data_IF_608012748972
#
_entry.id   IF_608012748972
#
_cell.length_a   1.000
_cell.length_b   1.000
_cell.length_c   1.000
_cell.angle_alpha   90.00
_cell.angle_beta   90.00
_cell.angle_gamma   90.00
#
_symmetry.space_group_name_H-M   'P 1'
#
loop_
_entity.id
_entity.type
_entity.pdbx_description
1 polymer ?
#
# COMPACT_ATOMS: atom_id res chain seq x y z
N UNK A 1 12.92 -1.42 30.47
CA UNK A 1 14.19 -1.81 29.63
C UNK A 1 15.24 -0.58 30.19
N UNK A 2 16.22 -1.26 31.07
CA UNK A 2 17.24 -1.03 31.60
C UNK A 2 18.18 -0.11 30.58
N UNK A 3 18.62 1.19 31.41
CA UNK A 3 19.23 2.14 30.67
C UNK A 3 20.89 1.63 29.63
N UNK A 4 21.44 0.69 30.70
CA UNK A 4 22.48 -0.41 30.45
C UNK A 4 22.15 -1.33 28.99
N UNK A 5 21.57 -1.81 29.48
CA UNK A 5 20.98 -2.80 28.55
C UNK A 5 20.77 -1.79 27.02
N UNK A 6 19.79 -0.45 27.18
CA UNK A 6 20.07 0.46 25.63
C UNK A 6 21.33 0.76 24.91
N UNK A 7 21.92 1.00 25.77
CA UNK A 7 23.33 1.89 25.69
C UNK A 7 24.00 0.71 24.68
N UNK A 8 24.40 -0.42 25.53
CA UNK A 8 24.61 -1.97 24.71
C UNK A 8 24.14 -2.41 23.62
N UNK A 9 22.77 -2.07 23.51
CA UNK A 9 22.41 -2.31 22.32
C UNK A 9 22.60 -1.47 21.17
N UNK A 10 22.21 0.03 21.68
CA UNK A 10 22.77 1.06 20.58
C UNK A 10 23.95 1.00 20.17
N UNK A 11 24.95 0.52 20.59
CA UNK A 11 26.59 0.26 19.99
C UNK A 11 26.69 -0.47 19.00
N UNK A 12 25.86 -1.38 19.16
CA UNK A 12 25.41 -2.72 18.10
C UNK A 12 24.79 -2.28 16.84
N UNK A 13 24.38 -1.56 16.78
CA UNK A 13 23.60 -0.11 15.32
C UNK A 13 24.66 -0.40 14.11
N UNK A 14 25.95 -0.20 14.93
CA UNK A 14 26.80 0.62 13.58
C UNK A 14 26.73 -1.19 13.00
N UNK A 15 27.33 -1.87 13.50
CA UNK A 15 28.04 -3.61 13.25
C UNK A 15 26.34 -3.80 12.27
N UNK A 16 25.43 -3.80 12.80
CA UNK A 16 24.16 -4.46 12.05
C UNK A 16 23.33 -2.98 11.60
N UNK A 17 23.35 -2.16 10.96
CA UNK A 17 22.01 -1.14 10.52
C UNK A 17 21.18 -1.51 10.00
N UNK A 18 20.03 -1.21 10.15
CA UNK A 18 18.55 -1.67 9.58
C UNK A 18 18.54 -0.07 8.57
N UNK A 19 18.06 -0.48 7.24
CA UNK A 19 17.47 0.71 6.64
C UNK A 19 16.05 1.06 7.26
N UNK A 20 16.13 2.16 7.55
CA UNK A 20 14.59 2.99 8.21
C UNK A 20 14.11 3.48 6.91
N UNK A 21 14.79 4.55 5.62
CA UNK A 21 14.34 5.40 4.62
C UNK A 21 14.80 5.42 3.66
N UNK A 22 14.55 4.97 2.80
CA UNK A 22 15.59 4.59 1.43
C UNK A 22 14.43 5.49 0.51
N UNK A 23 15.10 5.85 -0.70
CA UNK A 23 14.54 5.95 -2.08
C UNK A 23 13.97 5.17 -3.31
N UNK A 24 13.22 5.47 -3.77
CA UNK A 24 12.89 4.34 -4.55
C UNK A 24 13.16 5.13 -5.97
N UNK A 25 13.30 3.79 -6.91
CA UNK A 25 13.43 3.93 -8.39
C UNK A 25 12.83 2.80 -8.96
N UNK A 26 12.31 2.93 -10.26
CA UNK A 26 11.73 1.92 -10.91
C UNK A 26 12.78 0.67 -11.43
N UNK A 27 12.35 -0.28 -10.86
CA UNK A 27 12.95 -1.53 -11.08
C UNK A 27 14.33 -1.77 -12.63
N UNK A 28 13.22 -1.35 -13.56
CA UNK A 28 13.38 -1.59 -15.03
C UNK A 28 14.87 -0.48 -15.25
N UNK A 29 15.02 0.52 -14.63
CA UNK A 29 16.01 0.84 -14.55
C UNK A 29 17.53 0.63 -14.44
N UNK A 30 17.38 -0.70 -13.86
CA UNK A 30 18.73 -0.95 -13.68
C UNK A 30 19.03 -2.12 -14.44
N UNK A 31 18.45 -2.24 -15.95
CA UNK A 31 18.27 -2.67 -17.32
C UNK A 31 20.02 -2.42 -17.64
N UNK A 32 20.90 -3.02 -18.13
CA UNK A 32 22.49 -2.31 -18.34
C UNK A 32 22.44 -2.22 -19.90
N UNK A 33 22.36 -1.04 -20.72
CA UNK A 33 22.36 -0.36 -21.68
C UNK A 33 23.16 -1.85 -22.97
N UNK A 34 23.87 -2.30 -22.65
CA UNK A 34 25.28 -3.61 -23.33
C UNK A 34 24.17 -4.71 -23.54
N UNK A 35 23.23 -5.14 -22.71
CA UNK A 35 22.26 -6.07 -22.38
C UNK A 35 21.91 -6.39 -23.88
N UNK A 36 21.61 -7.27 -24.56
CA UNK A 36 20.76 -7.69 -26.10
C UNK A 36 19.64 -7.48 -25.73
N UNK A 37 18.64 -6.27 -26.75
CA UNK A 37 17.40 -6.20 -26.50
C UNK A 37 16.92 -5.48 -25.06
N UNK A 38 18.12 -4.76 -25.06
CA UNK A 38 17.77 -4.16 -23.82
C UNK A 38 16.75 -2.96 -23.79
N UNK A 39 16.04 -2.30 -24.17
CA UNK A 39 15.16 -1.15 -24.02
C UNK A 39 13.98 -2.10 -24.36
N UNK A 40 13.83 -2.97 -25.53
CA UNK A 40 12.79 -3.77 -25.43
C UNK A 40 12.65 -4.63 -24.38
N UNK A 41 12.87 -5.28 -23.47
CA UNK A 41 13.52 -5.97 -22.03
C UNK A 41 12.85 -4.55 -20.79
N UNK A 42 13.57 -3.54 -21.04
CA UNK A 42 13.35 -2.46 -20.00
C UNK A 42 11.72 -2.23 -20.27
N UNK A 43 11.37 -1.31 -21.57
CA UNK A 43 9.35 -1.54 -21.80
C UNK A 43 8.85 -2.73 -21.48
N UNK A 44 9.31 -3.98 -21.97
CA UNK A 44 8.11 -4.81 -21.35
C UNK A 44 8.13 -4.47 -19.94
N UNK A 45 9.25 -4.92 -18.98
CA UNK A 45 9.41 -4.77 -17.97
C UNK A 45 8.31 -3.86 -16.60
N UNK A 46 8.84 -2.39 -17.68
CA UNK A 46 7.74 -1.59 -17.31
C UNK A 46 6.27 -1.75 -17.16
N UNK A 47 5.77 -2.19 -18.69
CA UNK A 47 4.45 -2.41 -18.77
C UNK A 47 4.02 -3.66 -17.58
N UNK A 48 4.78 -4.90 -17.55
CA UNK A 48 4.77 -6.06 -16.47
C UNK A 48 4.70 -5.62 -14.91
N UNK A 49 5.22 -4.61 -14.88
CA UNK A 49 5.28 -3.74 -13.12
C UNK A 49 3.71 -2.90 -13.08
N UNK A 50 3.30 -2.30 -14.44
CA UNK A 50 2.02 -1.71 -14.37
C UNK A 50 0.65 -2.73 -13.92
N UNK A 51 0.71 -3.87 -14.66
CA UNK A 51 0.17 -4.99 -14.60
C UNK A 51 -0.06 -5.68 -13.25
N UNK A 52 1.35 -5.69 -13.04
CA UNK A 52 1.30 -6.62 -11.53
C UNK A 52 0.52 -5.31 -10.38
N UNK A 53 1.30 -4.35 -10.31
CA UNK A 53 0.58 -3.24 -9.17
C UNK A 53 -1.20 -3.13 -9.54
N UNK A 54 -1.80 -3.29 -10.44
CA UNK A 54 -3.07 -3.40 -10.81
C UNK A 54 -3.61 -4.62 -10.71
N UNK A 55 -2.93 -5.46 -10.84
CA UNK A 55 -3.62 -7.21 -10.51
C UNK A 55 -3.09 -7.21 -8.63
N UNK A 56 -2.00 -6.99 -8.28
CA UNK A 56 -2.32 -7.20 -6.66
C UNK A 56 -2.46 -5.72 -6.43
N UNK A 57 -3.55 -4.68 -6.62
CA UNK A 57 -3.60 -3.47 -5.71
C UNK A 57 -4.53 -3.71 -4.36
N UNK A 58 -4.20 -3.52 -3.33
CA UNK A 58 -4.82 -3.38 -1.93
C UNK A 58 -6.81 -2.75 -2.37
N UNK A 59 -6.46 -2.31 -3.37
CA UNK A 59 -7.98 -1.78 -3.63
C UNK A 59 -8.89 -3.04 -3.99
N UNK A 60 -8.56 -4.08 -4.21
CA UNK A 60 -9.16 -5.17 -4.69
C UNK A 60 -9.56 -6.29 -3.05
N UNK A 61 -9.25 -5.37 -2.20
CA UNK A 61 -9.33 -6.15 -0.67
C UNK A 61 -10.52 -5.28 0.05
N UNK A 62 -11.23 -6.41 0.40
CA UNK A 62 -12.28 -5.86 1.77
C UNK A 62 -11.52 -4.87 2.40
N UNK A 63 -11.68 -3.65 3.08
CA UNK A 63 -11.67 -2.91 3.95
C UNK A 63 -11.70 -3.88 5.81
N UNK A 64 -10.37 -3.85 6.28
CA UNK A 64 -10.61 -4.30 8.03
C UNK A 64 -11.35 -3.73 8.61
N UNK A 65 -11.50 -3.96 9.33
CA UNK A 65 -11.93 -3.40 10.69
C UNK A 65 -11.55 -2.49 11.46
N UNK A 66 -12.12 -1.78 12.32
CA UNK A 66 -11.51 -1.22 13.48
C UNK A 66 -10.42 -0.13 13.11
N UNK A 67 -10.25 0.52 12.17
CA UNK A 67 -9.11 1.10 11.66
C UNK A 67 -7.50 0.16 11.47
N UNK A 68 -8.27 -0.89 11.34
CA UNK A 68 -7.14 -1.77 10.60
C UNK A 68 -6.25 -1.53 8.98
N UNK A 69 -5.15 -1.53 8.75
CA UNK A 69 -4.78 -1.43 7.07
C UNK A 69 -4.83 -3.00 6.62
N UNK A 70 -5.18 -2.62 5.38
CA UNK A 70 -5.06 -4.11 4.57
C UNK A 70 -3.54 -4.05 3.51
N UNK A 71 -3.14 -5.18 3.84
CA UNK A 71 -2.10 -5.06 2.61
C UNK A 71 -2.39 -6.57 1.89
N UNK A 72 -1.63 -6.36 1.07
CA UNK A 72 -1.46 -7.67 0.27
C UNK A 72 -0.01 -8.57 0.25
N UNK A 73 -0.03 -9.84 0.75
CA UNK A 73 1.11 -10.27 0.82
C UNK A 73 0.88 -11.47 0.28
N UNK A 74 1.58 -12.10 -0.56
CA UNK A 74 1.60 -13.30 -1.26
C UNK A 74 0.35 -13.62 -2.68
N UNK A 75 -0.46 -12.28 -2.47
CA UNK A 75 -1.34 -12.30 -3.42
C UNK A 75 -2.95 -12.68 -2.23
N UNK A 76 -2.38 -12.67 -0.88
CA UNK A 76 -3.65 -12.42 0.04
C UNK A 76 -3.84 -11.16 0.69
N UNK A 77 -4.84 -11.26 0.80
CA UNK A 77 -5.37 -9.53 1.28
C UNK A 77 -5.47 -10.41 2.88
N UNK A 78 -4.55 -9.43 4.07
CA UNK A 78 -4.28 -9.71 5.29
C UNK A 78 -4.42 -8.20 6.04
N UNK A 79 -5.08 -8.39 6.81
CA UNK A 79 -5.17 -7.60 7.75
C UNK A 79 -4.30 -7.20 9.09
N UNK A 80 -3.37 -6.08 8.79
CA UNK A 80 -2.68 -5.44 9.87
C UNK A 80 -3.17 -4.70 11.20
N UNK A 81 -3.74 -4.78 12.14
CA UNK A 81 -4.45 -4.77 13.40
C UNK A 81 -3.52 -3.52 14.38
N UNK A 82 -4.88 -2.72 14.44
CA UNK A 82 -4.20 -1.83 15.58
C UNK A 82 -3.78 -2.77 16.72
N UNK A 83 -3.09 -1.76 17.79
CA UNK A 83 -2.91 -2.16 18.94
C UNK A 83 -3.57 -3.03 20.15
N UNK A 84 -4.93 -2.64 19.62
CA UNK A 84 -6.26 -3.20 21.03
C UNK A 84 -7.46 -3.83 20.10
N UNK A 85 -6.99 -4.36 18.91
CA UNK A 85 -7.75 -5.21 17.78
C UNK A 85 -6.67 -6.90 17.53
N UNK A 86 -7.85 -7.45 17.27
CA UNK A 86 -7.10 -8.84 17.02
C UNK A 86 -8.42 -9.99 16.07
N UNK A 87 -8.18 -10.77 15.34
CA UNK A 87 -8.86 -11.41 14.68
C UNK A 87 -8.44 -11.32 12.60
N UNK A 88 -8.93 -12.20 12.42
CA UNK A 88 -8.64 -11.89 10.49
C UNK A 88 -8.96 -10.68 9.79
N UNK A 89 -9.95 -9.60 10.05
CA UNK A 89 -10.14 -8.73 9.57
C UNK A 89 -10.34 -7.90 10.57
N UNK A 90 -9.53 -8.33 11.88
CA UNK A 90 -9.51 -6.77 13.32
C UNK A 90 -10.77 -6.65 13.56
N UNK A 91 -11.77 -7.74 14.10
CA UNK A 91 -13.17 -7.32 14.29
C UNK A 91 -13.11 -7.94 16.03
N UNK A 92 -12.09 -8.32 16.49
CA UNK A 92 -12.35 -8.61 18.13
C UNK A 92 -11.69 -7.72 18.49
N UNK A 93 -11.71 -6.81 19.69
CA UNK A 93 -11.06 -6.56 20.93
C UNK A 93 -10.17 -6.99 21.75
N UNK A 94 -8.81 -6.61 22.13
CA UNK A 94 -8.06 -7.28 22.80
C UNK A 94 -8.18 -7.48 24.70
N UNK A 95 -9.18 -6.61 24.22
CA UNK A 95 -9.55 -6.14 26.18
C UNK A 95 -10.52 -5.43 26.11
N UNK A 96 -11.52 -6.02 27.40
CA UNK A 96 -12.18 -5.25 28.35
C UNK A 96 -12.40 -3.58 28.09
N UNK A 97 -10.52 -3.03 28.00
CA UNK A 97 -10.93 -1.47 27.90
C UNK A 97 -10.78 -1.54 26.65
N UNK A 98 -11.59 -1.20 25.88
CA UNK A 98 -11.97 -0.60 24.92
C UNK A 98 -11.93 1.24 24.80
N UNK A 99 -10.58 1.23 24.19
CA UNK A 99 -10.36 2.62 23.97
C UNK A 99 -11.83 3.88 23.86
N UNK A 100 -11.82 4.73 24.48
CA UNK A 100 -13.12 5.48 24.88
C UNK A 100 -13.21 6.36 23.60
N UNK A 101 -12.56 6.44 22.36
CA UNK A 101 -12.74 6.67 21.19
C UNK A 101 -12.94 5.80 20.07
N UNK A 102 -13.90 6.13 19.04
CA UNK A 102 -13.97 4.99 18.04
C UNK A 102 -12.81 5.15 17.57
N UNK A 103 -11.63 3.61 16.71
CA UNK A 103 -10.95 3.65 16.08
C UNK A 103 -10.68 4.76 14.74
N UNK A 104 -9.69 5.94 14.14
CA UNK A 104 -10.00 6.44 13.23
C UNK A 104 -9.68 5.21 11.84
N UNK A 105 -10.41 5.78 10.91
CA UNK A 105 -10.42 5.27 9.45
C UNK A 105 -9.81 5.96 8.15
N UNK A 106 -8.41 5.65 8.13
CA UNK A 106 -8.30 6.56 7.07
C UNK A 106 -9.03 6.19 5.55
N UNK A 107 -9.53 7.20 4.95
CA UNK A 107 -10.09 6.88 3.75
C UNK A 107 -9.22 6.28 2.47
N UNK A 108 -9.44 4.87 1.55
CA UNK A 108 -8.63 4.40 0.39
C UNK A 108 -9.24 4.29 -0.75
N UNK A 109 -8.60 4.75 -1.49
CA UNK A 109 -9.01 4.30 -3.11
C UNK A 109 -9.45 3.28 -3.34
N UNK A 110 -11.31 3.21 -4.25
CA UNK A 110 -11.39 2.35 -4.94
C UNK A 110 -10.69 1.69 -5.89
N UNK A 111 -10.84 0.60 -6.46
CA UNK A 111 -9.98 -0.01 -7.60
C UNK A 111 -10.54 0.96 -9.24
N UNK A 112 -9.54 1.32 -10.11
CA UNK A 112 -9.64 1.92 -11.02
C UNK A 112 -11.04 1.31 -11.91
N UNK A 113 -11.59 2.17 -12.60
CA UNK A 113 -12.90 1.53 -13.53
C UNK A 113 -12.34 2.63 -14.64
N UNK A 114 -12.11 1.40 -15.68
CA UNK A 114 -12.25 2.20 -17.39
C UNK A 114 -13.61 2.41 -17.81
N UNK A 115 -13.76 3.72 -18.10
CA UNK A 115 -14.87 3.99 -19.51
C UNK A 115 -14.61 3.20 -20.87
N UNK A 116 -15.50 2.98 -21.36
CA UNK A 116 -15.26 2.57 -22.61
C UNK A 116 -14.22 3.46 -23.60
N UNK A 117 -13.63 3.08 -24.72
CA UNK A 117 -12.62 4.13 -25.59
C UNK A 117 -13.72 5.05 -25.99
N UNK A 118 -13.35 6.34 -26.09
CA UNK A 118 -14.06 7.29 -27.33
C UNK A 118 -12.81 8.25 -27.33
N UNK A 119 -12.93 8.34 -28.87
CA UNK A 119 -11.79 9.11 -29.46
C UNK A 119 -10.54 8.82 -28.68
N UNK A 120 -10.19 7.11 -29.33
CA UNK A 120 -9.19 6.91 -29.13
C UNK A 120 -8.44 7.11 -27.58
N UNK A 121 -9.10 7.49 -26.46
CA UNK A 121 -9.04 7.59 -25.22
C UNK A 121 -9.71 6.49 -24.57
N UNK A 122 -9.53 5.71 -23.12
CA UNK A 122 -9.83 5.71 -21.83
C UNK A 122 -10.19 6.71 -20.26
N UNK A 123 -11.00 6.86 -20.04
CA UNK A 123 -10.95 7.45 -19.08
C UNK A 123 -11.06 6.76 -17.62
N UNK A 124 -10.29 6.63 -16.88
CA UNK A 124 -9.81 6.27 -15.37
C UNK A 124 -10.54 6.68 -14.32
N UNK A 125 -11.69 6.27 -13.54
CA UNK A 125 -11.71 6.77 -12.43
C UNK A 125 -12.18 5.97 -11.40
N UNK A 126 -11.60 6.59 -10.43
CA UNK A 126 -11.73 6.10 -8.75
C UNK A 126 -12.62 7.04 -7.57
N UNK A 127 -13.21 6.15 -6.60
CA UNK A 127 -13.68 7.04 -5.54
C UNK A 127 -12.75 6.56 -4.06
N UNK A 128 -13.18 7.46 -3.12
CA UNK A 128 -12.34 7.26 -1.93
C UNK A 128 -13.36 6.81 -0.84
N UNK A 129 -13.28 5.71 -1.21
CA UNK A 129 -14.76 4.83 -0.22
C UNK A 129 -14.46 3.39 -0.13
N UNK A 130 -13.30 2.69 -0.09
CA UNK A 130 -12.79 1.41 -0.08
C UNK A 130 -11.65 0.77 1.42
N UNK A 131 -11.83 1.53 2.60
CA UNK A 131 -13.40 2.20 3.06
C UNK A 131 -13.31 3.78 2.96
N UNK A 132 -14.30 4.74 2.89
CA UNK A 132 -14.41 5.94 3.13
C UNK A 132 -13.37 6.38 4.38
N UNK A 133 -13.18 7.58 4.73
CA UNK A 133 -12.58 8.41 5.88
C UNK A 133 -13.72 8.25 6.95
N UNK A 134 -13.23 7.85 8.31
CA UNK A 134 -14.02 7.90 9.39
C UNK A 134 -13.49 8.29 11.03
N UNK A 135 -13.85 9.01 11.65
CA UNK A 135 -13.60 9.10 13.22
C UNK A 135 -12.24 10.14 13.00
N UNK A 136 -12.35 11.45 11.70
CA UNK A 136 -10.89 12.43 11.97
C UNK A 136 -9.66 11.65 10.94
N UNK A 137 -10.64 10.38 10.29
CA UNK A 137 -9.60 9.67 9.47
C UNK A 137 -9.03 10.97 8.17
N UNK A 138 -7.90 10.47 7.55
CA UNK A 138 -7.51 11.24 6.82
C UNK A 138 -7.74 10.82 4.87
N UNK A 139 -8.47 12.20 4.73
CA UNK A 139 -9.01 11.45 3.11
C UNK A 139 -8.09 11.19 1.80
N UNK A 140 -8.20 10.44 1.01
CA UNK A 140 -7.27 9.50 0.04
C UNK A 140 -6.89 10.90 -0.33
N UNK A 141 -5.66 10.71 -1.17
CA UNK A 141 -4.16 11.37 -1.07
C UNK A 141 -4.48 11.26 -3.31
N UNK A 142 -4.06 12.16 -3.70
CA UNK A 142 -3.97 12.13 -5.24
C UNK A 142 -5.31 12.53 -6.02
N UNK A 143 -5.09 12.18 -7.35
CA UNK A 143 -6.17 12.14 -7.78
C UNK A 143 -7.26 11.28 -8.33
N UNK A 144 -8.34 11.45 -8.38
CA UNK A 144 -9.46 10.32 -8.87
C UNK A 144 -10.33 10.17 -9.91
N UNK A 145 -9.21 10.80 -11.04
CA UNK A 145 -9.47 10.65 -12.73
C UNK A 145 -8.20 10.54 -13.70
N UNK A 146 -8.08 10.05 -14.47
CA UNK A 146 -6.85 9.91 -15.31
C UNK A 146 -7.24 9.48 -16.55
N UNK A 147 -7.11 10.11 -17.84
CA UNK A 147 -6.81 9.67 -19.33
C UNK A 147 -5.51 8.70 -19.85
N UNK A 148 -6.10 7.23 -19.82
CA UNK A 148 -4.66 6.94 -20.50
C UNK A 148 -5.43 7.05 -22.30
N UNK A 149 -4.53 6.37 -23.38
CA UNK A 149 -4.92 5.81 -24.88
C UNK A 149 -5.50 4.00 -25.02
N UNK A 150 -6.50 4.23 -25.45
CA UNK A 150 -6.13 2.79 -26.00
C UNK A 150 -5.82 2.64 -27.41
#
# INVERSE_FOLDING_TARGET
MDVDDYVKWAGTIVDAPVIIKSKTSPIYTLIPPDLKDAYTKSKNLERAIEDYLEENSVCKCQPCQNGGTVIVLDGECVCKCQRHYTGVACQTPKSDILPNSKPQVDGRWSCWSPSSCKNGEITLTRQCNNPAAQNGGQSCHGENRKSVPC
#
